data_IF_827349613318
#
_entry.id   IF_827349613318
#
_cell.length_a   1.000
_cell.length_b   1.000
_cell.length_c   1.000
_cell.angle_alpha   90.00
_cell.angle_beta   90.00
_cell.angle_gamma   90.00
#
_symmetry.space_group_name_H-M   'P 1'
#
loop_
_entity.id
_entity.type
_entity.pdbx_description
1 polymer ?
#
# COMPACT_ATOMS: atom_id res chain seq x y z
N UNK A 1 10.16 -5.09 -9.96
CA UNK A 1 9.61 -6.04 -8.69
C UNK A 1 9.12 -7.42 -8.34
N UNK A 2 9.84 -8.56 -7.54
CA UNK A 2 8.90 -9.61 -7.34
C UNK A 2 8.08 -9.65 -6.26
N UNK A 3 7.04 -9.20 -6.48
CA UNK A 3 6.09 -9.21 -5.47
C UNK A 3 5.33 -10.35 -4.54
N UNK A 4 5.34 -11.59 -4.77
CA UNK A 4 5.10 -12.46 -4.79
C UNK A 4 6.36 -12.60 -2.83
N UNK A 5 7.49 -12.32 -3.16
CA UNK A 5 8.60 -12.23 -2.23
C UNK A 5 8.36 -11.35 -1.40
N UNK A 6 7.64 -9.85 -1.34
CA UNK A 6 8.02 -8.89 -1.16
C UNK A 6 7.43 -8.00 -1.56
N UNK A 7 7.80 -6.74 -0.96
CA UNK A 7 8.01 -5.23 -1.42
C UNK A 7 9.22 -4.54 -0.99
N UNK A 8 9.44 -3.40 -2.37
CA UNK A 8 10.37 -2.93 -1.98
C UNK A 8 10.48 -1.46 -1.94
N UNK A 9 11.47 -0.81 -0.91
CA UNK A 9 10.56 0.66 -0.83
C UNK A 9 11.95 1.17 -1.28
N UNK A 10 11.74 2.72 -1.96
CA UNK A 10 13.02 3.09 -2.36
C UNK A 10 13.99 4.38 -1.31
N UNK A 11 12.97 4.77 -0.92
CA UNK A 11 13.71 5.40 0.27
C UNK A 11 12.36 5.42 1.82
N UNK A 12 12.89 4.73 2.92
CA UNK A 12 14.52 4.05 2.97
C UNK A 12 14.72 2.98 2.27
N UNK A 13 15.58 2.48 1.50
CA UNK A 13 16.38 1.24 0.70
C UNK A 13 15.86 -0.07 1.21
N UNK A 14 15.01 -0.32 1.38
CA UNK A 14 14.24 -1.53 2.34
C UNK A 14 13.36 -2.44 1.51
N UNK A 15 14.23 -3.79 1.36
CA UNK A 15 13.11 -5.11 1.11
C UNK A 15 12.58 -5.07 2.37
N UNK A 16 10.66 -5.61 2.52
CA UNK A 16 10.07 -5.98 3.13
C UNK A 16 9.47 -7.23 2.78
N UNK A 17 9.98 -8.40 3.17
CA UNK A 17 9.33 -10.03 2.48
C UNK A 17 7.75 -9.45 3.52
N UNK A 18 7.23 -10.83 2.41
CA UNK A 18 6.03 -11.06 3.81
C UNK A 18 6.36 -12.21 4.53
N UNK A 19 5.13 -12.10 5.16
CA UNK A 19 5.21 -13.14 6.40
C UNK A 19 6.17 -12.71 7.85
N UNK A 20 6.48 -11.82 7.53
CA UNK A 20 7.74 -11.13 8.28
C UNK A 20 7.23 -10.95 9.83
N UNK A 21 7.59 -10.79 11.07
CA UNK A 21 6.99 -10.23 12.27
C UNK A 21 6.94 -8.65 12.59
N UNK A 22 6.53 -8.39 13.76
CA UNK A 22 6.51 -6.83 13.92
C UNK A 22 7.76 -6.79 14.30
N UNK A 23 8.67 -7.63 15.14
CA UNK A 23 9.92 -7.56 15.55
C UNK A 23 10.71 -7.10 14.03
N UNK A 24 11.08 -8.23 13.40
CA UNK A 24 12.09 -8.26 12.06
C UNK A 24 11.56 -6.64 11.27
N UNK A 25 10.38 -6.23 11.52
CA UNK A 25 9.84 -4.88 11.05
C UNK A 25 10.65 -3.85 11.48
N UNK A 26 10.66 -3.77 12.78
CA UNK A 26 11.47 -2.83 13.83
C UNK A 26 12.91 -3.11 13.49
N UNK A 27 13.42 -3.99 13.01
CA UNK A 27 14.96 -4.45 12.83
C UNK A 27 15.16 -4.00 11.11
N UNK A 28 14.53 -3.74 10.50
CA UNK A 28 14.84 -3.71 9.00
C UNK A 28 14.47 -1.63 9.18
N UNK A 29 13.37 -1.64 9.71
CA UNK A 29 13.27 0.44 10.01
C UNK A 29 14.42 0.44 11.22
N UNK A 30 15.31 -0.04 11.55
CA UNK A 30 16.27 0.79 13.29
C UNK A 30 16.57 1.88 12.39
N UNK A 31 17.09 2.20 11.40
CA UNK A 31 17.64 3.67 10.75
C UNK A 31 16.79 4.18 10.42
N UNK A 32 15.75 3.95 10.52
CA UNK A 32 14.21 4.80 9.77
C UNK A 32 13.11 5.30 10.61
N UNK A 33 12.62 6.07 10.14
CA UNK A 33 11.08 6.31 11.64
C UNK A 33 10.16 5.38 10.91
N UNK A 34 10.03 4.53 11.71
CA UNK A 34 8.92 3.57 12.23
C UNK A 34 7.70 3.91 13.00
N UNK A 35 6.57 4.57 12.95
CA UNK A 35 5.99 4.60 13.83
C UNK A 35 5.01 3.24 14.36
N UNK A 36 5.00 3.05 15.67
CA UNK A 36 4.06 2.18 16.15
C UNK A 36 2.71 2.78 16.46
N UNK A 37 1.47 1.89 15.97
CA UNK A 37 0.34 1.98 16.02
C UNK A 37 -0.76 0.73 17.03
N UNK A 38 -0.40 0.01 16.56
CA UNK A 38 -1.00 -0.98 17.09
C UNK A 38 -0.30 -2.54 17.48
N UNK A 39 -0.03 -2.95 18.21
CA UNK A 39 0.38 -4.64 17.92
C UNK A 39 0.20 -5.28 16.49
N UNK A 40 -0.65 -4.85 15.84
CA UNK A 40 -0.88 -5.42 14.74
C UNK A 40 -0.57 -4.35 13.15
N UNK A 41 -0.55 -3.06 13.45
CA UNK A 41 -0.20 -1.97 12.69
C UNK A 41 0.76 -1.37 13.01
N UNK A 42 1.72 -0.84 12.19
CA UNK A 42 3.08 -0.08 12.21
C UNK A 42 2.63 0.67 10.81
N UNK A 43 3.59 2.15 10.55
CA UNK A 43 3.53 3.34 9.61
C UNK A 43 4.46 3.78 9.30
N UNK A 44 5.13 4.23 8.32
CA UNK A 44 6.12 5.30 8.10
C UNK A 44 6.23 6.05 6.81
N UNK A 45 6.72 6.95 6.90
CA UNK A 45 7.03 7.83 5.29
C UNK A 45 7.88 7.27 4.27
N UNK A 46 7.49 7.31 3.39
CA UNK A 46 8.18 6.70 2.31
C UNK A 46 8.43 7.11 0.80
N UNK A 47 9.48 7.20 -0.37
CA UNK A 47 9.34 7.01 -1.26
C UNK A 47 8.94 5.55 -2.03
N UNK A 48 8.61 5.67 -2.62
CA UNK A 48 8.16 4.16 -3.52
C UNK A 48 7.39 4.42 -4.88
N UNK A 49 7.28 3.50 -5.78
CA UNK A 49 6.67 2.89 -6.67
C UNK A 49 7.02 3.89 -7.73
N UNK A 50 8.53 3.93 -8.04
CA UNK A 50 9.19 5.25 -9.14
C UNK A 50 8.41 6.71 -8.70
N UNK A 51 8.65 7.08 -7.22
CA UNK A 51 9.16 8.37 -6.84
C UNK A 51 7.68 8.88 -5.64
N UNK A 52 6.62 7.93 -6.05
CA UNK A 52 5.56 8.59 -5.16
C UNK A 52 6.12 8.74 -3.74
N UNK A 53 5.62 9.63 -3.24
CA UNK A 53 5.94 9.85 -1.80
C UNK A 53 4.35 10.10 -1.00
N UNK A 54 4.51 8.86 -0.18
CA UNK A 54 3.45 8.03 0.46
C UNK A 54 3.79 8.12 1.83
N UNK A 55 2.55 7.65 2.85
CA UNK A 55 2.84 7.26 4.07
C UNK A 55 2.78 5.33 3.55
N UNK A 56 3.39 4.25 4.21
CA UNK A 56 3.01 3.30 3.88
C UNK A 56 2.79 2.45 5.25
N UNK A 57 1.53 1.61 5.65
CA UNK A 57 0.84 1.18 6.94
C UNK A 57 1.41 -0.27 6.14
N UNK A 58 1.95 -0.68 7.39
CA UNK A 58 2.07 -2.40 7.64
C UNK A 58 0.94 -3.09 8.17
N UNK A 59 0.49 -4.26 7.71
CA UNK A 59 -0.72 -4.97 8.54
C UNK A 59 -0.27 -5.95 8.90
N UNK A 60 -0.63 -7.06 10.25
CA UNK A 60 -0.15 -7.92 10.49
C UNK A 60 -1.51 -8.62 10.85
N UNK A 61 -1.33 -9.94 10.33
CA UNK A 61 -2.62 -10.82 10.27
C UNK A 61 -1.83 -12.37 10.91
N UNK A 62 -2.36 -12.66 12.25
CA UNK A 62 -1.73 -13.69 12.82
C UNK A 62 -0.13 -13.10 12.79
N UNK A 63 -0.10 -12.26 13.65
CA UNK A 63 1.39 -12.41 13.79
C UNK A 63 2.78 -11.53 12.35
N UNK A 64 1.97 -12.11 11.52
CA UNK A 64 2.89 -11.77 10.29
C UNK A 64 2.35 -10.95 9.17
N UNK A 65 3.29 -9.83 8.31
CA UNK A 65 3.23 -8.80 7.94
C UNK A 65 2.28 -9.49 6.32
N UNK A 66 0.92 -9.15 6.10
CA UNK A 66 -0.09 -9.60 5.32
C UNK A 66 -0.54 -8.68 4.24
N UNK A 67 -0.49 -7.05 4.45
CA UNK A 67 -1.09 -6.20 3.99
C UNK A 67 -0.09 -5.15 4.37
N UNK A 68 -0.07 -3.96 2.80
CA UNK A 68 0.64 -3.08 2.58
C UNK A 68 -0.69 -2.09 2.15
N UNK A 69 -0.70 -0.78 3.12
CA UNK A 69 -1.85 0.14 3.00
C UNK A 69 -1.15 1.58 2.52
N UNK A 70 -1.23 1.79 1.82
CA UNK A 70 -1.00 3.27 1.04
C UNK A 70 -1.45 4.54 1.05
N UNK A 71 -1.52 5.72 1.69
CA UNK A 71 -2.05 6.84 1.75
C UNK A 71 -1.03 7.77 1.82
N UNK A 72 -1.86 9.22 1.81
CA UNK A 72 -1.24 10.60 1.87
C UNK A 72 -1.59 10.88 3.17
N UNK A 73 -0.51 12.09 3.80
CA UNK A 73 -0.65 12.64 4.84
C UNK A 73 -1.64 13.66 5.01
N UNK A 74 -1.89 14.40 3.65
CA UNK A 74 -2.87 15.26 3.68
C UNK A 74 -3.95 14.75 2.32
N UNK A 75 -5.60 15.30 2.14
CA UNK A 75 -6.32 14.84 1.30
C UNK A 75 -7.06 15.98 1.08
N UNK A 76 -6.44 17.21 0.88
CA UNK A 76 -7.14 18.49 0.71
C UNK A 76 -7.30 18.53 -0.98
N UNK A 77 -6.71 17.37 -1.67
CA UNK A 77 -7.36 17.04 -3.02
C UNK A 77 -7.22 15.78 -3.64
N UNK A 78 -8.89 14.84 -2.94
CA UNK A 78 -8.28 13.95 -3.12
C UNK A 78 -8.52 13.13 -4.74
N UNK A 79 -8.97 13.84 -5.96
CA UNK A 79 -9.05 13.28 -7.03
C UNK A 79 -7.80 13.52 -7.52
N UNK A 80 -6.64 14.49 -6.91
CA UNK A 80 -5.26 14.77 -6.94
C UNK A 80 -4.62 13.43 -6.53
N UNK A 81 -5.02 13.01 -5.77
CA UNK A 81 -4.02 12.15 -4.74
C UNK A 81 -4.63 10.82 -5.88
N UNK A 82 -5.81 10.50 -5.89
CA UNK A 82 -6.31 8.91 -6.68
C UNK A 82 -5.22 8.98 -8.00
N UNK A 83 -5.44 10.05 -8.72
CA UNK A 83 -5.06 10.10 -10.20
C UNK A 83 -3.59 9.83 -9.82
N UNK A 84 -2.42 10.39 -9.09
CA UNK A 84 -1.01 10.01 -8.92
C UNK A 84 -1.21 8.72 -7.91
N UNK A 85 -1.80 7.71 -6.98
CA UNK A 85 -1.49 6.59 -6.78
C UNK A 85 -1.86 5.94 -8.17
N UNK A 86 -2.92 6.08 -8.68
CA UNK A 86 -3.10 5.14 -9.49
C UNK A 86 -2.21 5.15 -10.75
N UNK A 87 -1.34 6.64 -11.27
CA UNK A 87 -0.19 6.33 -12.37
C UNK A 87 1.03 5.55 -11.85
N UNK A 88 1.62 6.26 -10.94
CA UNK A 88 2.78 5.31 -10.11
C UNK A 88 2.50 3.98 -9.99
N UNK A 89 0.83 3.03 -9.42
CA UNK A 89 0.88 1.58 -9.61
C UNK A 89 0.48 0.51 -11.06
N UNK A 90 0.04 1.56 -11.77
CA UNK A 90 -0.03 1.36 -13.43
C UNK A 90 1.25 1.34 -13.85
N UNK A 91 2.43 2.12 -14.13
CA UNK A 91 3.61 2.60 -13.86
C UNK A 91 4.53 1.26 -13.60
N UNK A 92 4.65 0.78 -12.08
CA UNK A 92 4.90 -0.38 -11.36
C UNK A 92 4.60 -1.93 -11.92
N UNK A 93 3.33 -1.51 -12.04
CA UNK A 93 2.34 -3.03 -12.30
C UNK A 93 1.36 -3.35 -13.57
N UNK A 94 2.10 -2.15 -14.40
CA UNK A 94 0.97 -2.72 -15.17
C UNK A 94 -0.42 -2.09 -15.42
N UNK A 95 -1.09 -2.71 -15.95
CA UNK A 95 -2.77 -2.02 -16.20
C UNK A 95 -3.75 -3.06 -15.10
N UNK A 96 -4.36 -2.56 -14.61
CA UNK A 96 -5.55 -3.22 -13.83
C UNK A 96 -6.06 -4.42 -14.47
N UNK A 97 -5.76 -5.69 -13.83
CA UNK A 97 -6.94 -6.51 -14.35
C UNK A 97 -8.29 -6.92 -14.30
N UNK A 98 -8.78 -5.90 -13.71
CA UNK A 98 -10.33 -5.46 -13.63
C UNK A 98 -10.57 -3.83 -13.34
N UNK A 99 -11.75 -3.32 -13.71
CA UNK A 99 -11.64 -2.16 -13.50
C UNK A 99 -13.19 -2.09 -13.92
N UNK A 100 -14.05 -1.15 -12.61
CA UNK A 100 -15.56 -1.14 -12.40
C UNK A 100 -15.56 -0.02 -12.43
N UNK A 101 -16.52 0.72 -12.62
CA UNK A 101 -17.36 2.29 -12.40
C UNK A 101 -17.72 1.94 -10.74
N UNK A 102 -16.96 2.37 -9.83
CA UNK A 102 -17.39 3.05 -8.63
C UNK A 102 -18.74 3.94 -8.18
N UNK A 103 -19.11 3.88 -7.12
CA UNK A 103 -20.06 4.50 -6.91
C UNK A 103 -19.77 6.27 -6.51
N UNK A 104 -18.37 6.81 -6.22
CA UNK A 104 -18.06 7.96 -5.59
C UNK A 104 -17.22 8.69 -6.88
N UNK A 105 -17.66 8.64 -7.70
CA UNK A 105 -17.29 9.09 -9.23
C UNK A 105 -15.50 8.94 -9.20
N UNK A 106 -15.15 7.96 -8.81
CA UNK A 106 -13.92 7.11 -9.19
C UNK A 106 -14.10 5.66 -9.48
N UNK A 107 -13.26 5.44 -10.60
CA UNK A 107 -13.27 4.04 -10.92
C UNK A 107 -12.52 2.85 -9.72
N UNK A 108 -12.98 1.67 -9.14
CA UNK A 108 -12.64 0.67 -8.77
C UNK A 108 -11.74 0.25 -9.78
N UNK A 109 -10.49 -0.22 -9.35
CA UNK A 109 -9.12 -1.21 -9.88
C UNK A 109 -8.55 -1.79 -9.23
N UNK A 110 -8.48 -3.17 -10.01
CA UNK A 110 -7.77 -4.52 -9.08
C UNK A 110 -6.87 -5.03 -9.84
N UNK A 111 -5.78 -5.33 -9.37
CA UNK A 111 -4.79 -5.72 -10.07
C UNK A 111 -4.70 -7.68 -9.10
N UNK A 112 -4.44 -8.48 -9.67
CA UNK A 112 -4.33 -10.44 -9.18
C UNK A 112 -3.07 -11.11 -10.37
N UNK A 113 -2.22 -10.88 -9.19
CA UNK A 113 -1.61 -11.93 -9.61
C UNK A 113 -0.72 -12.80 -8.75
N UNK A 114 -1.17 -14.16 -8.87
CA UNK A 114 -0.41 -15.37 -8.08
C UNK A 114 -0.06 -15.58 -6.91
N UNK A 115 -1.01 -15.05 -6.10
CA UNK A 115 -1.29 -15.05 -4.76
C UNK A 115 -1.41 -13.64 -3.95
N UNK A 116 -1.24 -12.57 -4.95
CA UNK A 116 -1.31 -10.89 -4.28
C UNK A 116 -2.53 -10.45 -5.24
N UNK A 117 -3.37 -9.65 -4.25
CA UNK A 117 -3.95 -8.68 -4.91
C UNK A 117 -3.68 -7.52 -4.33
N UNK A 118 -4.35 -6.39 -5.53
CA UNK A 118 -4.03 -4.88 -5.24
C UNK A 118 -5.28 -4.27 -5.45
N UNK A 119 -5.87 -3.73 -4.50
CA UNK A 119 -6.67 -2.82 -5.18
C UNK A 119 -6.53 -1.20 -5.13
N UNK A 120 -7.38 -0.29 -5.53
CA UNK A 120 -7.42 0.77 -5.67
C UNK A 120 -8.89 1.64 -5.82
N UNK A 121 -9.57 2.05 -4.61
CA UNK A 121 -11.08 2.59 -4.82
C UNK A 121 -11.09 3.54 -3.71
N UNK A 122 -12.16 4.41 -3.82
CA UNK A 122 -12.70 5.03 -2.67
C UNK A 122 -13.96 4.36 -2.39
N UNK A 123 -14.11 4.78 -1.03
CA UNK A 123 -15.52 4.21 -0.03
C UNK A 123 -16.07 5.39 0.45
N UNK A 124 -17.41 5.11 0.41
CA UNK A 124 -17.62 6.19 1.31
C UNK A 124 -18.82 6.18 2.43
N UNK A 125 -18.20 5.94 3.58
CA UNK A 125 -18.67 5.75 4.60
C UNK A 125 -18.98 6.48 5.76
N UNK A 126 -18.48 7.11 6.03
CA UNK A 126 -18.15 8.66 6.97
C UNK A 126 -18.13 9.96 6.04
N UNK A 127 -17.91 10.02 4.81
CA UNK A 127 -16.69 10.65 3.71
C UNK A 127 -16.27 9.84 3.09
N UNK A 128 -16.03 10.46 2.09
CA UNK A 128 -14.73 9.51 1.18
C UNK A 128 -13.78 9.13 1.82
N UNK A 129 -13.46 7.97 1.38
CA UNK A 129 -11.85 7.37 1.81
C UNK A 129 -11.32 6.72 0.80
N UNK A 130 -10.29 7.18 0.38
CA UNK A 130 -9.13 6.32 -0.69
C UNK A 130 -8.67 5.19 -0.01
N UNK A 131 -8.80 4.25 -0.73
CA UNK A 131 -7.80 2.97 -0.09
C UNK A 131 -7.17 2.51 -1.16
N UNK A 132 -5.68 2.16 -1.09
CA UNK A 132 -4.64 1.89 -2.09
C UNK A 132 -4.21 0.80 -1.41
N UNK A 133 -4.06 -0.42 -1.73
CA UNK A 133 -3.88 -1.73 -0.72
C UNK A 133 -3.02 -2.64 -1.52
N UNK A 134 -1.95 -3.70 -1.20
CA UNK A 134 -1.18 -5.11 -1.20
C UNK A 134 -1.67 -5.74 -0.29
N UNK A 135 -2.35 -7.07 -0.81
CA UNK A 135 -2.58 -7.66 0.16
C UNK A 135 -2.22 -9.25 -0.22
N UNK A 136 -1.47 -10.29 0.46
CA UNK A 136 -1.21 -11.22 0.36
C UNK A 136 -2.24 -12.18 0.37
N UNK A 137 -3.06 -13.14 -0.63
CA UNK A 137 -3.88 -13.99 -0.54
C UNK A 137 -3.26 -14.95 -0.36
N UNK A 138 -3.54 -16.01 0.21
CA UNK A 138 -3.12 -17.53 0.38
C UNK A 138 -4.35 -18.52 -0.17
#
# INVERSE_FOLDING_TARGET
>A
MNINKGFKINAPDVFVPWGIDGKQLIELFAQHSLKYITTTYYTANCISLNGLNCMIGFHFEKGCLAELEFFQSNYDDQKKSFDEFQEHFVKEFGEPTHTTEGNEGFNNYEWLFNGIRIIHLVYDRFGPEEHMRIKKIN
#
